data_IF_257456724486
#
_entry.id   IF_257456724486
#
_cell.length_a   1.000
_cell.length_b   1.000
_cell.length_c   1.000
_cell.angle_alpha   90.00
_cell.angle_beta   90.00
_cell.angle_gamma   90.00
#
_symmetry.space_group_name_H-M   'P 1'
#
loop_
_entity.id
_entity.type
_entity.pdbx_description
1 polymer ?
#
# COMPACT_ATOMS: atom_id res chain seq x y z
N UNK A 1 2.99 -27.74 20.66
CA UNK A 1 4.11 -27.22 20.02
C UNK A 1 3.41 -26.18 18.59
N UNK A 2 1.90 -25.87 18.66
CA UNK A 2 1.32 -24.80 17.58
C UNK A 2 1.85 -23.46 18.15
N UNK A 3 1.27 -22.40 19.08
CA UNK A 3 1.27 -21.43 19.29
C UNK A 3 2.60 -21.00 19.66
N UNK A 4 3.51 -21.08 20.49
CA UNK A 4 4.84 -21.04 21.00
C UNK A 4 5.35 -20.44 19.30
N UNK A 5 5.41 -21.83 18.68
CA UNK A 5 6.49 -21.16 16.88
C UNK A 5 5.97 -20.26 16.42
N UNK A 6 4.14 -19.66 16.44
CA UNK A 6 3.68 -18.70 16.30
C UNK A 6 4.32 -17.28 16.62
N UNK A 7 4.40 -17.12 17.55
CA UNK A 7 4.57 -16.31 18.35
C UNK A 7 6.07 -15.83 18.21
N UNK A 8 7.15 -16.96 17.88
CA UNK A 8 8.50 -16.78 18.02
C UNK A 8 8.78 -16.08 16.40
N UNK A 9 8.11 -16.72 15.51
CA UNK A 9 8.47 -16.33 14.33
C UNK A 9 7.58 -14.82 14.15
N UNK A 10 6.62 -14.93 14.50
CA UNK A 10 6.21 -13.37 14.32
C UNK A 10 7.01 -12.50 15.20
N UNK A 11 7.66 -12.52 16.56
CA UNK A 11 8.67 -11.70 17.12
C UNK A 11 10.28 -11.90 15.94
N UNK A 12 10.56 -12.67 15.07
CA UNK A 12 11.99 -12.60 14.20
C UNK A 12 10.93 -11.80 13.07
N UNK A 13 10.00 -12.08 12.99
CA UNK A 13 9.71 -11.28 11.50
C UNK A 13 9.55 -9.69 11.68
N UNK A 14 8.95 -9.46 13.02
CA UNK A 14 8.88 -7.82 13.31
C UNK A 14 10.31 -7.35 14.02
N UNK A 15 11.25 -8.03 14.50
CA UNK A 15 12.46 -7.77 14.50
C UNK A 15 13.15 -7.32 13.04
N UNK A 16 13.08 -8.24 12.29
CA UNK A 16 13.73 -7.83 10.88
C UNK A 16 12.85 -6.38 10.05
N UNK A 17 11.46 -6.65 9.78
CA UNK A 17 10.83 -5.28 9.64
C UNK A 17 10.76 -4.26 9.68
N UNK A 18 10.93 -4.05 11.40
CA UNK A 18 11.17 -3.07 12.23
C UNK A 18 12.62 -2.20 11.99
N UNK A 19 13.19 -3.23 11.97
CA UNK A 19 15.09 -2.84 11.81
C UNK A 19 14.93 -2.21 10.32
N UNK A 20 14.50 -3.24 9.02
CA UNK A 20 14.39 -2.04 7.53
C UNK A 20 13.75 -0.93 7.45
N UNK A 21 12.21 -0.93 8.33
CA UNK A 21 11.85 -0.09 8.13
C UNK A 21 12.14 1.37 8.77
N UNK A 22 12.95 1.43 10.31
CA UNK A 22 13.67 2.18 10.59
C UNK A 22 14.30 3.18 9.74
N UNK A 23 14.97 2.57 9.05
CA UNK A 23 15.93 3.26 8.37
C UNK A 23 14.95 4.77 7.27
N UNK A 24 13.42 4.38 6.94
CA UNK A 24 12.49 5.06 6.35
C UNK A 24 11.69 6.26 7.73
N UNK A 25 11.94 6.00 8.96
CA UNK A 25 11.28 7.04 9.69
C UNK A 25 9.89 6.03 10.17
N UNK A 26 9.58 5.19 9.81
CA UNK A 26 8.32 4.65 10.05
C UNK A 26 8.74 3.16 11.37
N UNK A 27 7.56 3.40 11.96
CA UNK A 27 7.41 2.90 13.16
C UNK A 27 6.26 1.73 12.76
N UNK A 28 7.09 0.27 13.23
CA UNK A 28 5.92 0.04 13.02
C UNK A 28 5.07 -0.99 14.45
N UNK A 29 3.98 -0.48 14.97
CA UNK A 29 2.98 -0.50 15.91
C UNK A 29 2.87 -1.86 16.55
N UNK A 30 2.50 -1.78 18.37
CA UNK A 30 2.63 -2.98 18.72
C UNK A 30 1.34 -4.10 17.88
N UNK A 31 2.61 -5.00 17.47
CA UNK A 31 1.41 -6.69 16.88
C UNK A 31 1.51 -7.73 17.77
N UNK A 32 0.33 -8.49 17.36
CA UNK A 32 0.26 -9.77 17.68
C UNK A 32 -0.53 -10.84 16.30
N UNK A 33 0.20 -12.18 16.84
CA UNK A 33 -0.36 -12.95 15.72
C UNK A 33 -1.28 -14.10 15.99
N UNK A 34 -2.55 -14.30 15.37
CA UNK A 34 -4.01 -15.28 15.79
C UNK A 34 -4.13 -16.51 14.68
N UNK A 35 -4.39 -17.29 15.24
CA UNK A 35 -4.59 -18.32 13.84
C UNK A 35 -6.39 -18.14 13.85
N UNK A 36 -7.09 -18.22 12.22
CA UNK A 36 -8.34 -18.19 11.73
C UNK A 36 -8.49 -19.07 10.83
N UNK A 37 -8.43 -20.35 10.80
CA UNK A 37 -8.65 -21.24 9.87
C UNK A 37 -9.96 -20.98 9.16
N UNK A 38 -10.89 -20.36 9.19
CA UNK A 38 -11.77 -19.77 8.25
C UNK A 38 -11.76 -18.78 7.31
N UNK A 39 -10.09 -18.18 7.49
CA UNK A 39 -9.70 -17.28 5.89
C UNK A 39 -9.97 -18.18 4.96
N UNK A 40 -9.63 -17.26 3.82
CA UNK A 40 -10.67 -17.95 2.65
C UNK A 40 -9.01 -18.96 1.87
N UNK A 41 -9.29 -19.99 1.10
CA UNK A 41 -8.37 -21.21 0.76
C UNK A 41 -7.42 -20.95 -0.04
N UNK A 42 -7.43 -19.75 -0.36
CA UNK A 42 -6.19 -18.96 -0.98
C UNK A 42 -5.39 -17.76 -0.41
N UNK A 43 -5.51 -17.75 0.93
CA UNK A 43 -5.40 -16.57 1.58
C UNK A 43 -4.23 -17.39 3.22
N UNK A 44 -2.93 -17.07 2.60
CA UNK A 44 -2.23 -17.64 4.21
C UNK A 44 -2.36 -16.79 5.11
N UNK A 45 -2.43 -15.69 5.28
CA UNK A 45 -2.60 -14.51 5.87
C UNK A 45 -3.34 -13.61 5.63
N UNK A 46 -3.38 -12.82 6.36
CA UNK A 46 -3.88 -11.19 6.25
C UNK A 46 -3.71 -10.12 7.71
N UNK A 47 -3.95 -9.04 7.60
CA UNK A 47 -3.89 -8.13 8.72
C UNK A 47 -4.78 -7.52 9.29
N UNK A 48 -5.47 -7.45 10.10
CA UNK A 48 -6.67 -7.11 11.17
C UNK A 48 -6.15 -5.82 11.68
N UNK A 49 -6.53 -4.66 12.15
CA UNK A 49 -7.02 -4.04 12.87
C UNK A 49 -7.42 -4.15 14.64
N UNK A 50 -6.76 -3.87 15.53
CA UNK A 50 -4.78 -2.61 15.21
C UNK A 50 -4.11 -3.95 15.48
N UNK A 51 -3.67 -3.62 14.58
CA UNK A 51 -1.93 -4.36 14.55
C UNK A 51 -1.55 -5.96 14.90
N UNK A 52 -2.89 -7.15 14.06
CA UNK A 52 -3.04 -8.37 14.17
C UNK A 52 -2.72 -8.51 12.91
N UNK A 53 -1.59 -9.71 12.81
CA UNK A 53 -1.67 -10.62 11.96
C UNK A 53 -2.78 -11.69 11.76
N UNK A 54 -3.25 -11.87 10.74
CA UNK A 54 -4.32 -13.07 11.18
C UNK A 54 -3.78 -14.09 10.18
N UNK A 55 -3.51 -15.19 10.42
CA UNK A 55 -3.00 -16.43 9.75
C UNK A 55 -3.70 -17.73 9.68
N UNK A 56 -4.08 -18.65 8.50
CA UNK A 56 -4.87 -19.45 8.48
C UNK A 56 -4.04 -21.12 9.22
N UNK A 57 -3.15 -21.00 8.97
CA UNK A 57 -2.27 -22.11 9.33
C UNK A 57 -0.61 -21.72 10.73
N UNK A 58 -0.55 -22.48 11.42
CA UNK A 58 0.56 -22.31 11.88
C UNK A 58 2.23 -22.30 11.12
N UNK A 59 2.30 -23.40 10.07
CA UNK A 59 2.70 -23.00 9.52
C UNK A 59 3.48 -22.04 8.43
N UNK A 60 2.63 -21.26 8.51
CA UNK A 60 2.93 -20.04 7.80
C UNK A 60 4.61 -19.24 7.52
N UNK A 61 4.76 -19.37 6.65
CA UNK A 61 6.33 -18.49 6.33
C UNK A 61 6.62 -17.34 6.98
N UNK A 62 7.67 -17.13 7.60
CA UNK A 62 7.64 -15.71 7.92
C UNK A 62 8.15 -14.53 7.22
N UNK A 63 8.62 -14.83 6.09
CA UNK A 63 8.25 -13.84 5.22
C UNK A 63 6.69 -13.63 4.51
N UNK A 64 5.82 -14.22 4.87
CA UNK A 64 4.00 -13.71 4.55
C UNK A 64 3.94 -13.10 6.03
N UNK A 65 4.03 -13.15 7.10
CA UNK A 65 4.02 -12.54 8.33
C UNK A 65 4.36 -11.27 7.89
N UNK A 66 6.19 -11.25 7.50
CA UNK A 66 6.68 -9.96 7.22
C UNK A 66 6.19 -8.84 6.01
N UNK A 67 5.24 -9.74 4.98
CA UNK A 67 4.40 -8.87 4.04
C UNK A 67 3.12 -8.33 4.56
N UNK A 68 2.29 -9.02 5.84
CA UNK A 68 1.16 -8.41 6.82
C UNK A 68 1.74 -7.10 7.77
N UNK A 69 2.86 -7.58 7.93
CA UNK A 69 4.01 -6.46 8.90
C UNK A 69 3.85 -5.29 7.76
N UNK A 70 4.16 -5.11 7.02
CA UNK A 70 4.45 -3.77 6.01
C UNK A 70 3.09 -3.29 5.88
N UNK A 71 1.96 -4.18 5.55
CA UNK A 71 0.90 -3.75 5.60
C UNK A 71 0.33 -2.98 6.86
N UNK A 72 0.36 -3.44 7.93
CA UNK A 72 -0.09 -3.15 9.18
C UNK A 72 0.87 -1.31 9.54
N UNK A 73 2.48 -1.58 8.81
CA UNK A 73 3.16 -0.65 9.27
C UNK A 73 2.65 0.64 8.29
N UNK A 74 2.00 0.42 7.29
CA UNK A 74 1.63 1.46 6.88
C UNK A 74 0.01 2.11 6.81
N UNK A 75 -1.12 1.29 7.51
CA UNK A 75 -1.96 1.10 8.33
C UNK A 75 -2.87 1.43 7.15
N UNK A 76 -2.72 0.14 6.24
CA UNK A 76 -3.82 -0.25 4.98
C UNK A 76 -4.84 -0.51 5.27
N UNK A 77 -6.49 -0.10 5.29
CA UNK A 77 -7.29 -0.91 5.30
C UNK A 77 -7.73 -1.99 4.50
N UNK A 78 -8.46 -2.96 5.71
CA UNK A 78 -8.60 -4.51 5.65
C UNK A 78 -9.16 -4.61 4.21
N UNK A 79 -9.70 -4.04 3.58
CA UNK A 79 -10.59 -4.49 2.47
C UNK A 79 -10.37 -3.56 1.51
N UNK A 80 -9.77 -4.25 0.25
CA UNK A 80 -10.37 -3.22 -1.48
C UNK A 80 -10.87 -3.87 -2.35
N UNK A 81 -12.26 -4.39 -2.27
CA UNK A 81 -12.70 -5.07 -2.44
C UNK A 81 -13.51 -4.74 -4.13
N UNK A 82 -12.70 -5.29 -5.36
CA UNK A 82 -13.70 -5.00 -6.19
C UNK A 82 -13.05 -4.21 -7.39
N UNK A 83 -12.14 -2.78 -6.96
CA UNK A 83 -11.25 -1.85 -7.51
C UNK A 83 -9.74 -2.41 -7.83
N UNK A 84 -9.50 -2.03 -9.08
CA UNK A 84 -8.09 -2.17 -9.58
C UNK A 84 -7.79 -0.65 -9.25
N UNK A 85 -6.79 -0.75 -8.00
CA UNK A 85 -6.78 0.79 -7.74
C UNK A 85 -4.68 0.83 -7.96
N UNK A 86 -4.54 2.21 -7.81
CA UNK A 86 -3.09 2.61 -7.77
C UNK A 86 -2.82 2.31 -6.44
N UNK A 87 -3.74 2.61 -5.79
CA UNK A 87 -3.50 2.59 -4.32
C UNK A 87 -2.97 1.01 -4.31
N UNK A 88 -3.46 0.08 -4.46
CA UNK A 88 -3.31 -1.29 -4.06
C UNK A 88 -2.33 -1.89 -4.25
N UNK A 89 -1.88 -1.46 -5.94
CA UNK A 89 -0.63 -1.94 -6.90
C UNK A 89 0.28 -1.34 -5.42
N UNK A 90 0.40 -0.26 -5.24
CA UNK A 90 1.57 0.50 -4.16
C UNK A 90 1.42 -0.08 -3.23
N UNK A 91 0.29 -0.22 -2.44
CA UNK A 91 0.71 -0.92 -0.92
C UNK A 91 1.30 -2.43 -0.97
N UNK A 92 0.54 -3.19 -1.98
CA UNK A 92 0.52 -4.87 -2.00
C UNK A 92 1.90 -5.04 -2.92
N UNK A 93 2.77 -4.12 -3.38
CA UNK A 93 3.80 -3.97 -4.18
C UNK A 93 4.84 -3.70 -3.14
N UNK A 94 4.14 -2.77 -2.31
CA UNK A 94 5.64 -2.82 -1.17
C UNK A 94 5.79 -3.76 -0.52
N UNK A 95 4.37 -3.99 0.08
CA UNK A 95 4.48 -5.35 0.89
C UNK A 95 5.36 -6.34 0.25
N UNK A 96 5.38 -6.69 -1.01
CA UNK A 96 5.82 -8.25 -1.40
C UNK A 96 7.56 -7.88 -1.75
N UNK A 97 7.76 -6.40 -2.25
CA UNK A 97 9.27 -5.96 -2.13
C UNK A 97 9.73 -5.80 -1.08
N UNK A 98 9.25 -5.21 0.03
CA UNK A 98 10.14 -5.54 1.23
C UNK A 98 10.27 -6.87 1.83
N UNK A 99 9.21 -7.52 1.58
CA UNK A 99 9.08 -8.74 2.52
C UNK A 99 10.09 -9.74 1.48
N UNK A 100 10.44 -9.53 0.13
CA UNK A 100 11.88 -10.02 -1.10
C UNK A 100 12.59 -9.78 -0.23
N UNK A 101 13.23 -8.44 -0.55
CA UNK A 101 14.26 -8.21 0.26
C UNK A 101 14.95 -8.57 1.77
N UNK A 102 14.36 -8.43 2.53
CA UNK A 102 14.12 -9.44 3.90
C UNK A 102 13.98 -10.90 3.73
N UNK A 103 13.37 -11.78 2.83
CA UNK A 103 13.18 -13.05 2.72
C UNK A 103 13.24 -13.56 1.37
N UNK A 104 14.73 -14.09 0.58
CA UNK A 104 14.91 -13.77 -0.65
C UNK A 104 13.65 -15.35 -1.36
N UNK A 105 13.53 -16.04 -0.61
CA UNK A 105 12.50 -16.79 -0.56
C UNK A 105 10.89 -17.31 -0.91
N UNK A 106 10.29 -15.25 -0.36
CA UNK A 106 9.54 -14.94 -0.85
C UNK A 106 8.99 -14.78 -1.99
N UNK A 107 7.74 -15.77 -1.82
CA UNK A 107 6.76 -15.42 -3.58
C UNK A 107 6.19 -14.44 -3.79
N UNK A 108 6.56 -13.46 -4.97
CA UNK A 108 6.06 -12.23 -4.94
C UNK A 108 4.45 -12.35 -5.79
N UNK A 109 3.72 -12.29 -5.17
CA UNK A 109 2.11 -12.08 -5.57
C UNK A 109 1.88 -11.25 -6.66
N UNK A 110 1.91 -9.50 -6.27
CA UNK A 110 2.01 -8.70 -7.29
C UNK A 110 3.40 -8.15 -7.79
N UNK A 111 3.37 -9.05 -8.98
CA UNK A 111 4.87 -8.89 -9.78
C UNK A 111 5.37 -7.16 -9.94
N UNK A 112 3.76 -6.71 -11.08
CA UNK A 112 3.63 -5.62 -10.97
C UNK A 112 3.96 -4.57 -9.85
N UNK A 113 3.00 -4.63 -8.75
CA UNK A 113 3.80 -3.89 -7.48
C UNK A 113 4.99 -3.97 -7.36
N UNK A 114 5.83 -4.77 -7.33
CA UNK A 114 7.14 -5.13 -6.89
C UNK A 114 7.80 -4.46 -8.27
N UNK A 115 7.68 -4.48 -9.38
CA UNK A 115 8.48 -3.68 -10.45
C UNK A 115 8.45 -1.80 -10.70
N UNK A 116 6.81 -1.43 -9.71
CA UNK A 116 6.44 -0.24 -10.03
C UNK A 116 7.68 0.23 -8.70
N UNK A 117 7.35 -0.29 -7.50
CA UNK A 117 8.46 0.18 -6.24
C UNK A 117 9.92 -0.02 -6.71
N UNK A 118 10.30 -0.87 -7.30
CA UNK A 118 11.68 -1.04 -7.86
C UNK A 118 11.96 0.49 -8.74
N UNK A 119 11.22 0.99 -9.49
CA UNK A 119 11.41 2.12 -10.16
C UNK A 119 11.64 3.28 -9.06
N UNK A 120 10.80 3.33 -8.79
CA UNK A 120 10.11 4.18 -7.86
C UNK A 120 11.82 4.73 -6.80
N UNK A 121 11.86 3.30 -6.21
CA UNK A 121 13.36 3.14 -5.37
C UNK A 121 14.48 3.68 -5.93
N UNK A 122 14.39 3.35 -7.31
CA UNK A 122 15.84 3.69 -7.85
C UNK A 122 15.86 5.17 -8.96
N UNK A 123 14.52 5.55 -8.53
CA UNK A 123 15.05 7.58 -9.00
C UNK A 123 14.76 8.21 -7.52
N UNK A 124 14.32 7.50 -6.47
CA UNK A 124 14.69 8.04 -5.19
C UNK A 124 14.37 7.29 -3.79
N UNK A 125 15.08 6.91 -3.44
CA UNK A 125 15.02 5.47 -2.04
C UNK A 125 14.07 6.21 -1.16
N UNK A 126 14.42 7.62 -0.93
CA UNK A 126 13.82 8.23 0.47
C UNK A 126 12.11 8.49 -0.02
N UNK A 127 11.70 8.02 -1.04
CA UNK A 127 10.37 8.32 -1.36
C UNK A 127 9.68 6.71 -1.06
N UNK A 128 10.17 6.01 -0.18
CA UNK A 128 9.78 4.85 0.45
C UNK A 128 9.39 5.11 1.62
N UNK A 129 9.69 5.87 2.47
CA UNK A 129 9.64 6.51 3.63
C UNK A 129 7.89 7.37 3.19
N UNK A 130 7.65 7.48 2.43
CA UNK A 130 6.50 8.74 1.94
C UNK A 130 5.46 7.83 1.48
N UNK A 131 6.06 6.55 0.96
CA UNK A 131 4.67 5.85 0.45
C UNK A 131 4.64 4.29 1.92
N UNK A 132 5.38 4.28 2.58
CA UNK A 132 4.85 3.83 4.25
C UNK A 132 4.11 4.60 4.55
N UNK A 133 3.90 6.04 4.39
CA UNK A 133 2.94 7.17 5.31
C UNK A 133 2.25 7.49 4.15
N UNK A 134 1.52 6.39 3.08
CA UNK A 134 0.88 7.26 1.70
C UNK A 134 -0.35 7.75 2.15
N UNK A 135 -0.91 6.73 3.63
CA UNK A 135 -2.26 7.48 3.98
C UNK A 135 -2.40 8.83 5.20
N UNK A 136 -1.24 9.06 5.59
CA UNK A 136 -1.06 10.27 6.36
C UNK A 136 -0.28 11.44 5.20
N UNK A 137 -0.60 11.26 4.14
CA UNK A 137 -0.63 12.50 2.98
C UNK A 137 -1.62 13.32 2.45
N UNK A 138 -1.45 14.65 3.11
CA UNK A 138 -2.70 15.37 3.17
C UNK A 138 -3.34 15.62 1.67
N UNK A 139 -4.20 15.65 1.76
CA UNK A 139 -4.78 15.86 0.48
C UNK A 139 -5.46 17.85 0.51
N UNK A 140 -5.36 18.50 -0.42
CA UNK A 140 -6.07 19.64 -0.75
C UNK A 140 -6.87 19.78 -1.82
N UNK A 141 -8.02 20.11 -2.40
CA UNK A 141 -9.00 20.08 -3.20
C UNK A 141 -8.48 20.34 -4.54
N UNK A 142 -7.20 21.18 -4.65
CA UNK A 142 -6.58 21.62 -6.00
C UNK A 142 -5.56 19.76 -6.30
N UNK A 143 -5.65 19.17 -5.60
CA UNK A 143 -4.60 17.68 -6.10
C UNK A 143 -5.64 16.92 -6.81
N UNK A 144 -6.98 17.07 -6.87
CA UNK A 144 -8.04 16.48 -7.77
C UNK A 144 -7.80 16.92 -8.92
N UNK A 145 -7.62 18.59 -9.28
CA UNK A 145 -7.84 18.87 -10.47
C UNK A 145 -6.10 18.76 -11.20
N UNK A 146 -4.69 18.88 -10.68
CA UNK A 146 -3.45 18.78 -11.14
C UNK A 146 -3.63 16.95 -11.30
N UNK A 147 -4.28 16.13 -10.30
CA UNK A 147 -4.07 14.92 -11.35
C UNK A 147 -5.35 15.03 -12.44
N UNK A 148 -6.27 15.22 -12.59
CA UNK A 148 -7.81 15.57 -13.80
C UNK A 148 -6.47 15.96 -14.95
N UNK A 149 -5.44 17.30 -14.67
CA UNK A 149 -4.48 17.69 -15.86
C UNK A 149 -3.45 16.74 -16.16
N UNK A 150 -3.08 15.52 -15.70
CA UNK A 150 -1.68 15.21 -15.64
C UNK A 150 -2.40 14.97 -17.54
N UNK A 151 -1.43 14.46 -18.19
CA UNK A 151 -1.11 13.78 -19.44
C UNK A 151 -1.08 12.31 -19.43
N UNK A 152 -0.10 12.04 -17.92
CA UNK A 152 0.40 10.83 -17.22
C UNK A 152 -1.24 9.70 -16.77
N UNK A 153 -2.44 10.58 -16.88
CA UNK A 153 -3.59 9.95 -16.02
C UNK A 153 -3.64 9.10 -17.00
N UNK A 154 -3.70 7.65 -16.41
CA UNK A 154 -4.24 6.14 -17.86
C UNK A 154 -5.53 6.24 -18.07
N UNK A 155 -6.62 5.75 -18.56
CA UNK A 155 -7.62 5.81 -18.92
C UNK A 155 -8.46 4.99 -17.55
N UNK A 156 -8.43 4.70 -17.28
CA UNK A 156 -8.99 3.43 -15.83
C UNK A 156 -9.42 4.63 -14.71
N UNK A 157 -8.16 5.20 -14.42
CA UNK A 157 -8.47 6.06 -13.05
C UNK A 157 -8.86 7.29 -13.71
N UNK A 158 -8.72 7.64 -14.98
CA UNK A 158 -9.87 8.89 -15.48
C UNK A 158 -10.85 8.82 -15.05
N UNK A 159 -11.38 7.24 -16.03
CA UNK A 159 -12.73 6.88 -15.93
C UNK A 159 -13.38 7.48 -14.16
N UNK A 160 -12.53 6.88 -13.70
CA UNK A 160 -12.71 6.87 -12.20
C UNK A 160 -12.85 8.06 -11.47
N UNK A 161 -12.03 8.77 -12.01
CA UNK A 161 -11.77 9.77 -10.74
C UNK A 161 -12.82 11.28 -11.49
N UNK A 162 -12.70 11.23 -12.51
CA UNK A 162 -13.48 12.75 -13.58
C UNK A 162 -15.22 13.04 -13.03
N UNK A 163 -15.79 11.54 -12.87
CA UNK A 163 -17.45 11.91 -12.51
C UNK A 163 -17.40 12.18 -10.87
N UNK A 164 -16.55 12.07 -10.41
CA UNK A 164 -16.80 12.21 -8.79
C UNK A 164 -15.80 13.15 -8.06
N UNK A 165 -15.07 13.83 -9.03
CA UNK A 165 -13.85 14.81 -8.85
C UNK A 165 -14.68 16.38 -7.50
N UNK A 166 -15.61 16.48 -7.98
CA UNK A 166 -16.53 17.73 -7.18
C UNK A 166 -16.88 17.35 -5.88
N UNK A 167 -17.33 15.83 -6.24
CA UNK A 167 -17.60 15.74 -4.31
C UNK A 167 -16.47 15.08 -4.06
N UNK A 168 -15.02 14.97 -4.66
CA UNK A 168 -13.85 14.26 -3.99
C UNK A 168 -13.48 15.60 -3.05
N UNK A 169 -13.68 16.56 -4.21
CA UNK A 169 -12.93 17.95 -3.77
C UNK A 169 -13.73 18.55 -2.27
N UNK A 170 -15.14 18.22 -2.34
CA UNK A 170 -16.41 18.70 -1.64
C UNK A 170 -15.41 17.77 -0.12
N UNK A 171 -15.64 16.77 0.11
CA UNK A 171 -15.45 15.89 0.81
C UNK A 171 -13.97 16.04 1.76
N UNK A 172 -12.96 16.15 0.60
CA UNK A 172 -11.93 16.96 1.13
C UNK A 172 -11.72 18.58 1.99
N UNK A 173 -12.82 19.37 1.52
CA UNK A 173 -12.86 20.81 2.17
C UNK A 173 -13.56 20.63 3.30
N UNK A 174 -14.98 19.86 3.60
CA UNK A 174 -15.55 19.04 5.09
C UNK A 174 -14.44 18.45 5.69
N UNK A 175 -13.57 17.78 5.09
CA UNK A 175 -12.49 17.01 6.04
C UNK A 175 -11.89 17.98 7.00
N UNK A 176 -10.96 18.86 6.26
CA UNK A 176 -10.46 20.10 6.50
C UNK A 176 -10.85 20.83 7.54
N UNK A 177 -11.86 21.38 6.98
CA UNK A 177 -13.02 22.22 8.48
C UNK A 177 -13.13 21.25 9.31
N UNK A 178 -13.59 20.48 9.29
CA UNK A 178 -13.79 19.28 10.34
C UNK A 178 -12.37 19.01 11.54
N UNK A 179 -11.34 19.03 10.80
CA UNK A 179 -9.84 18.84 11.32
C UNK A 179 -10.46 16.86 11.13
N UNK A 180 -10.40 16.71 10.63
CA UNK A 180 -10.51 15.28 10.27
C UNK A 180 -9.16 14.89 9.29
N UNK A 181 -8.41 13.77 10.13
CA UNK A 181 -7.30 13.52 9.80
C UNK A 181 -7.26 12.13 8.93
N UNK A 182 -8.50 10.98 9.77
CA UNK A 182 -8.71 10.16 9.22
C UNK A 182 -8.63 9.69 7.69
N UNK A 183 -8.04 9.16 6.90
CA UNK A 183 -7.88 8.93 5.33
C UNK A 183 -9.00 7.71 4.77
N UNK A 184 -9.88 7.45 5.49
CA UNK A 184 -10.91 7.12 5.11
C UNK A 184 -12.74 8.30 5.03
N UNK A 185 -12.30 8.99 5.49
CA UNK A 185 -13.04 10.00 5.05
C UNK A 185 -13.66 10.35 3.92
N UNK A 186 -12.26 11.02 3.39
CA UNK A 186 -12.47 11.21 1.70
C UNK A 186 -12.25 10.21 1.11
N UNK A 187 -14.04 10.41 0.06
CA UNK A 187 -14.58 8.95 -1.03
C UNK A 187 -13.08 8.88 -1.95
N UNK A 188 -12.44 7.57 -2.14
CA UNK A 188 -11.31 7.62 -2.65
C UNK A 188 -9.55 8.11 -2.53
N UNK A 189 -10.19 8.84 -1.28
CA UNK A 189 -9.08 9.53 -0.99
C UNK A 189 -7.65 8.59 -0.96
N UNK A 190 -7.20 7.44 -0.66
CA UNK A 190 -6.48 6.69 -0.93
C UNK A 190 -5.92 6.61 -2.71
N UNK A 191 -7.29 6.57 -3.30
CA UNK A 191 -6.63 6.65 -4.79
C UNK A 191 -5.87 7.95 -5.31
N UNK A 192 -6.17 9.18 -4.66
CA UNK A 192 -6.04 10.69 -4.79
C UNK A 192 -4.73 10.41 -4.31
N UNK A 193 -4.71 10.22 -2.86
CA UNK A 193 -2.64 9.90 -2.63
C UNK A 193 -2.23 9.31 -3.42
N UNK A 194 -2.32 8.01 -4.00
CA UNK A 194 -1.46 7.67 -4.35
C UNK A 194 -0.89 8.33 -6.02
N UNK A 195 -2.15 8.47 -6.50
CA UNK A 195 -1.95 9.39 -7.93
C UNK A 195 -0.81 10.63 -6.72
N UNK A 196 -1.47 11.76 -5.93
CA UNK A 196 -0.28 12.77 -5.50
C UNK A 196 0.37 12.41 -5.17
N UNK A 197 0.95 11.33 -4.62
CA UNK A 197 2.35 10.40 -4.77
C UNK A 197 3.03 10.48 -5.67
N UNK A 198 2.36 9.77 -6.22
CA UNK A 198 3.02 8.90 -7.94
C UNK A 198 3.50 10.51 -9.29
N UNK A 199 2.64 11.59 -9.01
CA UNK A 199 3.18 12.79 -9.52
C UNK A 199 4.13 13.83 -9.25
N UNK A 200 4.74 13.34 -7.65
CA UNK A 200 6.15 14.53 -7.22
C UNK A 200 6.80 13.97 -8.40
N UNK A 201 7.77 15.48 -8.25
CA UNK A 201 8.93 15.51 -9.60
C UNK A 201 10.09 15.13 -9.29
N UNK A 202 10.00 14.16 -8.21
CA UNK A 202 11.06 13.10 -8.22
C UNK A 202 11.02 12.12 -8.88
N UNK A 203 9.64 12.03 -9.63
CA UNK A 203 9.60 10.94 -10.49
C UNK A 203 9.75 10.79 -12.06
N UNK A 204 9.49 12.78 -11.99
CA UNK A 204 9.51 13.00 -13.84
C UNK A 204 10.59 12.14 -14.83
N UNK A 205 12.00 12.33 -14.14
CA UNK A 205 12.82 11.32 -14.87
C UNK A 205 12.54 9.93 -15.13
N UNK A 206 11.52 8.90 -14.85
CA UNK A 206 11.02 8.20 -14.70
C UNK A 206 9.41 7.61 -15.24
N UNK A 207 8.95 9.06 -15.51
CA UNK A 207 7.80 9.02 -15.91
C UNK A 207 7.12 7.62 -16.99
N UNK A 208 7.58 7.97 -18.37
CA UNK A 208 7.53 6.81 -19.28
C UNK A 208 7.69 5.28 -18.67
N UNK A 209 8.64 5.31 -17.86
CA UNK A 209 8.56 3.32 -17.17
C UNK A 209 7.19 3.61 -16.46
N UNK A 210 7.04 4.53 -15.37
CA UNK A 210 6.03 4.29 -14.62
C UNK A 210 4.88 4.41 -15.22
N UNK A 211 4.35 4.63 -16.08
CA UNK A 211 3.55 5.16 -17.00
C UNK A 211 3.39 3.14 -17.72
N UNK A 212 4.46 2.72 -18.34
CA UNK A 212 4.89 1.45 -18.90
C UNK A 212 3.99 0.54 -17.75
N UNK A 213 4.71 0.50 -16.79
CA UNK A 213 4.37 -0.36 -15.69
C UNK A 213 2.90 -0.35 -14.97
N UNK A 214 2.60 0.31 -15.34
CA UNK A 214 0.42 1.33 -14.72
C UNK A 214 -0.47 0.30 -16.21
N UNK A 215 0.36 0.72 -17.23
CA UNK A 215 0.03 -0.08 -18.36
C UNK A 215 -0.21 -1.39 -18.48
N UNK A 216 0.69 -2.14 -17.92
CA UNK A 216 0.14 -3.48 -17.74
C UNK A 216 -0.99 -3.96 -16.49
N UNK A 217 -1.06 -2.75 -15.22
CA UNK A 217 -1.84 -2.86 -14.66
C UNK A 217 -3.68 -2.95 -14.71
N UNK A 218 -3.76 -1.93 -15.65
CA UNK A 218 -4.31 -0.98 -15.99
C UNK A 218 -5.17 -1.51 -17.87
N UNK A 219 -4.09 -1.86 -18.35
CA UNK A 219 -4.73 -1.94 -19.76
C UNK A 219 -4.86 -3.68 -20.26
N UNK A 220 -5.37 -4.72 -18.84
CA UNK A 220 -5.51 -5.48 -19.24
C UNK A 220 -7.20 -6.02 -19.53
N UNK A 221 -7.97 -5.09 -19.50
CA UNK A 221 -9.48 -4.76 -19.41
C UNK A 221 -9.68 -4.08 -21.05
N UNK A 222 -10.01 -5.24 -22.08
CA UNK A 222 -10.42 -5.22 -23.54
C UNK A 222 -11.69 -6.48 -23.12
#
# INVERSE_FOLDING_TARGET
MGEFDLEERLQRAEGRVKEYLARYGCDLPSTRIVRDPELDEETLATHRYPGTVVVRETSVPESVIAHELVHIAQGTLEQFLGFRLLYTLLAEGLADWVAKQLYPEHEVKYQIGCRLIEVLVAADESSMGDLLRLNELSLVPDDVESILETPHLGAYSRDLLSPMAGRIQDSIRAAIEAGITDPTFVTLGEEVRAWKFLLDERFEGVREEVDRVMGGWFGNVS
#
